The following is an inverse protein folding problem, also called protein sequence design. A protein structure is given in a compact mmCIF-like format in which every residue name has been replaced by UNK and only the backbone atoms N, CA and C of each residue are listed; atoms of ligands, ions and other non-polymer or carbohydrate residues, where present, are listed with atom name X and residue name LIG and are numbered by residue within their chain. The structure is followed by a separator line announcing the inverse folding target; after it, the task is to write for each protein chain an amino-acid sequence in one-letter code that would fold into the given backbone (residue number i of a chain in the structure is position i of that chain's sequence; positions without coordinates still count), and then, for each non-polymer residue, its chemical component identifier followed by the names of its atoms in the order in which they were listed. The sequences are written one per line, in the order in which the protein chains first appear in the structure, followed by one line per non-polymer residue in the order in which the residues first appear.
data_IF_537818299190
#
_entry.id   IF_537818299190
#
_cell.length_a   1.000
_cell.length_b   1.000
_cell.length_c   1.000
_cell.angle_alpha   90.00
_cell.angle_beta   90.00
_cell.angle_gamma   90.00
#
_symmetry.space_group_name_H-M   'P 1'
#
loop_
_entity.id
_entity.type
_entity.pdbx_description
1 polymer ?
#
# COMPACT_ATOMS: atom_id res chain seq x y z
N UNK A 1 14.46 16.77 6.56
CA UNK A 1 13.50 16.00 8.00
C UNK A 1 13.10 14.78 6.89
N UNK A 2 13.26 13.41 7.35
CA UNK A 2 13.11 12.45 6.33
C UNK A 2 11.56 11.58 6.15
N UNK A 3 10.80 12.65 5.35
CA UNK A 3 9.33 12.11 5.04
C UNK A 3 9.55 10.86 4.72
N UNK A 4 10.43 10.80 3.36
CA UNK A 4 10.44 9.43 2.89
C UNK A 4 10.57 7.94 3.14
N UNK A 5 11.13 7.90 4.30
CA UNK A 5 11.38 6.76 5.17
C UNK A 5 10.41 5.46 5.51
N UNK A 6 9.42 6.02 6.70
CA UNK A 6 8.53 5.39 6.87
C UNK A 6 7.33 4.75 5.57
N UNK A 7 7.11 5.56 4.62
CA UNK A 7 6.47 5.52 3.43
C UNK A 7 7.05 4.92 2.62
N UNK A 8 9.01 4.99 2.10
CA UNK A 8 8.92 4.31 1.66
C UNK A 8 9.50 2.48 1.83
N UNK A 9 9.23 2.72 3.09
CA UNK A 9 9.75 1.34 3.86
C UNK A 9 8.37 0.58 3.47
N UNK A 10 7.06 1.03 4.19
CA UNK A 10 5.81 0.64 4.16
C UNK A 10 5.84 -0.15 2.52
N UNK A 11 6.02 0.93 1.75
CA UNK A 11 5.98 0.55 0.30
C UNK A 11 6.78 -0.58 -0.43
N UNK A 12 8.02 -0.85 -0.04
CA UNK A 12 9.23 -2.35 -0.05
C UNK A 12 8.42 -2.91 0.91
N UNK A 13 7.78 -3.14 1.45
CA UNK A 13 7.07 -3.97 2.40
C UNK A 13 5.69 -4.60 1.67
N UNK A 14 4.96 -3.49 0.87
CA UNK A 14 3.97 -4.18 0.38
C UNK A 14 4.05 -4.44 -0.83
N UNK A 15 5.56 -4.53 -1.73
CA UNK A 15 6.10 -4.70 -2.89
C UNK A 15 6.44 -6.51 -2.68
N UNK A 16 6.96 -6.86 -1.49
CA UNK A 16 7.40 -7.95 -0.98
C UNK A 16 6.55 -9.11 -0.27
N UNK A 17 5.04 -8.55 -0.42
CA UNK A 17 4.04 -9.53 0.21
C UNK A 17 3.64 -10.36 -1.33
N UNK A 18 3.16 -11.35 -1.26
CA UNK A 18 2.36 -12.25 -1.96
C UNK A 18 1.14 -11.97 -2.02
N UNK A 19 0.62 -12.42 -3.11
CA UNK A 19 -0.83 -12.37 -3.76
C UNK A 19 -1.97 -12.28 -2.61
N UNK A 20 -2.70 -12.29 -2.33
CA UNK A 20 -3.61 -12.40 -1.21
C UNK A 20 -3.08 -11.93 0.46
N UNK A 21 -1.43 -11.66 0.36
CA UNK A 21 -1.03 -11.34 1.91
C UNK A 21 -1.37 -9.72 1.85
N UNK A 22 -1.42 -9.48 3.19
CA UNK A 22 -1.73 -8.35 3.92
C UNK A 22 -0.79 -7.60 5.04
N UNK A 23 -0.91 -6.75 4.92
CA UNK A 23 -0.15 -5.85 6.28
C UNK A 23 -1.10 -4.90 6.57
N UNK A 24 -1.51 -5.11 8.27
CA UNK A 24 -2.46 -4.34 9.29
C UNK A 24 -1.65 -3.44 9.88
N UNK A 25 -2.05 -1.95 9.88
CA UNK A 25 -1.73 -1.12 10.59
C UNK A 25 -2.77 -0.42 11.69
N UNK A 26 -2.41 -0.60 12.67
CA UNK A 26 -2.99 0.24 13.78
C UNK A 26 -3.30 2.30 13.33
N UNK A 27 -4.15 2.71 13.09
CA UNK A 27 -4.31 4.09 12.81
C UNK A 27 -3.87 4.86 14.21
N UNK A 28 -3.65 6.23 13.72
CA UNK A 28 -3.29 7.10 15.19
C UNK A 28 -4.01 8.10 15.13
N UNK A 29 -5.05 8.54 14.68
CA UNK A 29 -5.67 9.31 14.48
C UNK A 29 -7.16 8.96 13.30
N UNK A 30 -7.79 9.76 12.55
CA UNK A 30 -9.18 9.62 11.67
C UNK A 30 -8.76 8.57 10.48
N UNK A 31 -9.27 7.42 10.78
CA UNK A 31 -9.00 6.11 9.31
C UNK A 31 -9.34 6.10 8.50
N UNK A 32 -10.42 7.06 7.90
CA UNK A 32 -10.26 7.97 6.76
C UNK A 32 -9.21 8.30 5.89
N UNK A 33 -9.23 9.97 6.89
CA UNK A 33 -7.98 10.42 6.19
C UNK A 33 -6.64 9.80 6.24
N UNK A 34 -6.60 8.59 7.38
CA UNK A 34 -4.86 7.86 7.37
C UNK A 34 -4.88 7.00 6.09
N UNK A 35 -6.09 5.81 5.87
CA UNK A 35 -6.12 5.22 4.50
C UNK A 35 -6.00 5.47 3.18
N UNK A 36 -6.59 7.34 3.02
CA UNK A 36 -6.36 8.27 2.29
C UNK A 36 -5.16 8.25 2.19
N UNK A 37 -4.23 9.36 3.25
CA UNK A 37 -3.19 9.42 2.98
C UNK A 37 -1.58 8.33 2.76
N UNK A 38 -2.06 7.37 3.12
CA UNK A 38 -2.01 5.85 3.21
C UNK A 38 -1.38 5.54 1.59
N UNK A 39 -2.93 5.39 0.66
CA UNK A 39 -3.32 5.29 -0.56
C UNK A 39 -2.63 6.23 -1.67
N UNK A 40 -2.78 7.69 -1.41
CA UNK A 40 -2.04 8.15 -1.66
C UNK A 40 -0.24 8.14 -2.27
N UNK A 41 -0.01 8.23 -0.69
CA UNK A 41 1.79 7.61 -0.36
C UNK A 41 2.21 6.79 -0.70
N UNK A 42 1.22 5.65 -1.52
CA UNK A 42 2.14 4.48 -1.75
C UNK A 42 2.06 4.40 -3.41
N UNK A 43 1.22 4.84 -3.91
CA UNK A 43 0.87 5.74 -5.48
C UNK A 43 2.17 6.59 -5.79
N UNK A 44 2.69 7.24 -4.78
CA UNK A 44 4.08 8.06 -4.88
C UNK A 44 4.93 7.25 -5.53
N UNK A 45 5.63 5.91 -4.91
CA UNK A 45 6.18 5.44 -4.63
C UNK A 45 6.53 4.36 -6.04
N UNK A 46 7.91 4.12 -6.69
CA UNK A 46 7.80 3.44 -8.32
C UNK A 46 7.62 2.11 -8.32
N UNK A 47 7.98 1.58 -7.21
CA UNK A 47 8.47 0.16 -7.08
C UNK A 47 6.98 -0.40 -6.35
N UNK A 48 5.68 0.69 -6.37
CA UNK A 48 4.45 0.47 -5.49
C UNK A 48 4.15 0.24 -7.13
N UNK A 49 4.00 0.75 -7.87
CA UNK A 49 3.40 0.74 -9.51
C UNK A 49 3.35 0.11 -10.07
N UNK A 50 4.22 -1.53 -9.70
CA UNK A 50 4.50 -2.44 -10.42
C UNK A 50 3.14 -3.45 -9.68
N UNK A 51 2.51 -3.21 -8.76
CA UNK A 51 1.85 -4.21 -7.71
C UNK A 51 0.64 -3.44 -7.47
N UNK A 52 -0.49 -4.30 -8.34
CA UNK A 52 -1.91 -4.11 -7.70
C UNK A 52 -1.92 -4.59 -6.27
N UNK A 53 -2.66 -3.37 -5.25
CA UNK A 53 -3.19 -3.56 -4.17
C UNK A 53 -4.46 -2.99 -3.61
N UNK A 54 -4.61 -3.02 -2.39
CA UNK A 54 -6.03 -2.48 -1.87
C UNK A 54 -5.61 -1.78 -0.61
N UNK A 55 -6.40 -0.73 -0.50
CA UNK A 55 -6.37 -0.11 0.87
C UNK A 55 -7.46 -0.58 1.48
N UNK A 56 -7.81 -0.64 2.60
CA UNK A 56 -9.52 -0.86 2.97
C UNK A 56 -9.49 -0.83 4.68
N UNK A 57 -10.45 -0.02 5.26
CA UNK A 57 -10.88 -0.27 6.93
C UNK A 57 -11.27 -1.16 7.23
N UNK A 58 -11.37 -2.41 8.05
CA UNK A 58 -11.48 -3.27 9.00
C UNK A 58 -11.59 -3.52 9.97
N UNK A 59 -12.27 -3.68 10.76
CA UNK A 59 -12.51 -3.52 12.57
C UNK A 59 -11.87 -2.43 12.89
N UNK A 60 -11.79 -1.41 12.11
CA UNK A 60 -11.83 -0.32 13.11
C UNK A 60 -9.60 -0.24 12.99
N UNK A 61 -9.05 -1.15 11.41
CA UNK A 61 -7.54 -1.00 11.11
C UNK A 61 -7.43 -0.45 9.75
N UNK A 62 -6.34 -0.62 9.52
CA UNK A 62 -5.80 -0.09 8.44
C UNK A 62 -5.26 -1.00 7.72
N UNK A 63 -6.19 -2.06 6.17
CA UNK A 63 -5.76 -3.38 5.52
C UNK A 63 -5.06 -3.08 4.21
N UNK A 64 -3.98 -3.16 4.31
CA UNK A 64 -3.18 -3.15 2.93
C UNK A 64 -3.14 -4.32 2.38
N UNK A 65 -3.44 -4.69 0.88
CA UNK A 65 -3.79 -6.06 0.72
C UNK A 65 -2.66 -6.34 -0.87
N UNK A 66 -2.09 -7.47 -1.32
CA UNK A 66 -1.59 -7.18 -2.14
C UNK A 66 -2.29 -8.16 -2.94
N UNK A 67 -2.89 -7.60 -3.96
CA UNK A 67 -3.92 -8.34 -5.06
C UNK A 67 -3.13 -8.99 -6.38
N UNK A 68 -2.34 -9.00 -7.03
CA UNK A 68 -1.40 -9.23 -8.32
C UNK A 68 -0.22 -8.01 -8.59
N UNK A 69 0.67 -8.26 -9.78
CA UNK A 69 0.85 -7.32 -10.81
C UNK A 69 0.21 -6.62 -11.63
N UNK A 70 0.08 -5.65 -11.87
CA UNK A 70 0.21 -4.70 -13.18
C UNK A 70 0.57 -5.55 -14.34
N UNK A 71 -0.62 -5.69 -15.26
CA UNK A 71 0.01 -6.58 -16.19
C UNK A 71 0.67 -5.42 -17.18
N UNK A 72 1.85 -5.57 -17.53
CA UNK A 72 2.49 -4.88 -18.66
C UNK A 72 1.94 -4.85 -19.94
N UNK A 73 1.24 -3.12 -20.39
CA UNK A 73 0.50 -3.78 -21.03
C UNK A 73 1.37 -3.69 -22.76
N UNK A 74 1.90 -4.89 -23.28
CA UNK A 74 2.36 -5.40 -23.87
C UNK A 74 2.53 -6.74 -24.02
N UNK A 75 1.49 -8.14 -23.47
CA UNK A 75 1.51 -9.14 -24.14
C UNK A 75 0.48 -9.62 -25.04
N UNK A 76 1.38 -9.49 -26.17
CA UNK A 76 0.66 -10.27 -27.39
C UNK A 76 1.36 -11.36 -28.18
#
# INVERSE_FOLDING_TARGET
MKRNSKWGSLGERVTKLKDGESIVLEPEGDLSEEARKIYNSLNGIRACDLVRRTVKIVGGKIVITRVGTWRPLGGL
#
